data_IF_629224570588
#
_entry.id   IF_629224570588
#
_cell.length_a   1.000
_cell.length_b   1.000
_cell.length_c   1.000
_cell.angle_alpha   90.00
_cell.angle_beta   90.00
_cell.angle_gamma   90.00
#
_symmetry.space_group_name_H-M   'P 1'
#
loop_
_entity.id
_entity.type
_entity.pdbx_description
1 polymer ?
#
# COMPACT_ATOMS: atom_id res chain seq x y z
N UNK A 1 -4.11 9.21 -7.56
CA UNK A 1 -4.26 8.53 -7.94
C UNK A 1 -5.04 7.42 -7.32
N UNK A 2 -5.53 6.30 -7.29
CA UNK A 2 -6.04 5.23 -6.80
C UNK A 2 -5.99 3.91 -6.83
N UNK A 3 -5.24 3.22 -6.90
CA UNK A 3 -4.56 1.44 -7.25
C UNK A 3 -5.10 0.64 -6.44
N UNK A 4 -5.87 -0.56 -6.89
CA UNK A 4 -6.37 -1.62 -6.16
C UNK A 4 -5.57 -3.49 -6.79
N UNK A 5 -5.04 -3.50 -5.83
CA UNK A 5 -4.07 -4.38 -5.74
C UNK A 5 -3.70 -5.68 -4.74
N UNK A 6 -2.96 -6.94 -4.72
CA UNK A 6 -2.73 -7.31 -4.40
C UNK A 6 -0.87 -6.72 -3.45
N UNK A 7 -0.76 -6.90 -1.76
CA UNK A 7 0.40 -6.51 -1.46
C UNK A 7 1.79 -7.51 -1.73
N UNK A 8 2.33 -6.94 -1.72
CA UNK A 8 4.16 -7.94 -1.79
C UNK A 8 4.60 -7.37 -1.32
N UNK A 9 5.92 -7.63 -0.80
CA UNK A 9 7.08 -7.55 -0.40
C UNK A 9 7.62 -6.11 0.43
N UNK A 10 6.45 -6.49 1.46
CA UNK A 10 6.29 -5.15 2.61
C UNK A 10 7.64 -5.23 3.09
N UNK A 11 8.26 -4.03 3.42
CA UNK A 11 9.53 -3.86 4.30
C UNK A 11 9.16 -2.67 4.82
N UNK A 12 8.97 -2.48 6.23
CA UNK A 12 8.62 -1.62 7.46
C UNK A 12 10.20 -0.81 7.60
N UNK A 13 10.03 0.59 8.08
CA UNK A 13 11.42 1.23 8.40
C UNK A 13 10.77 2.10 9.50
N UNK A 14 11.60 2.72 10.39
CA UNK A 14 11.07 3.95 11.15
C UNK A 14 10.18 4.91 10.17
N UNK A 15 10.47 5.59 9.25
CA UNK A 15 9.84 6.89 8.56
C UNK A 15 8.95 6.04 7.63
N UNK A 16 8.66 4.77 7.21
CA UNK A 16 7.92 4.67 6.46
C UNK A 16 7.73 3.14 6.23
N UNK A 17 7.34 2.70 5.39
CA UNK A 17 6.65 1.29 4.74
C UNK A 17 6.98 0.95 3.39
N UNK A 18 7.60 0.41 2.80
CA UNK A 18 7.22 0.06 1.25
C UNK A 18 6.98 -0.86 0.92
N UNK A 19 6.06 -0.51 0.16
CA UNK A 19 6.10 -2.45 -0.32
C UNK A 19 5.72 -2.69 -1.87
N UNK A 20 5.15 -3.85 -2.83
CA UNK A 20 4.83 -3.86 -3.82
C UNK A 20 3.27 -3.81 -4.15
N UNK A 21 2.40 -3.56 -5.24
CA UNK A 21 1.00 -3.37 -5.43
C UNK A 21 1.08 -4.13 -7.02
N UNK A 22 0.39 -5.27 -7.16
CA UNK A 22 -0.01 -5.85 -8.06
C UNK A 22 -1.73 -5.87 -8.62
N UNK A 23 -2.09 -5.32 -9.36
CA UNK A 23 -3.19 -5.41 -9.79
C UNK A 23 -3.99 -6.42 -11.10
N UNK A 24 -2.61 -7.18 -11.58
CA UNK A 24 -2.78 -7.63 -12.52
C UNK A 24 -2.31 -7.01 -13.81
N UNK A 25 -2.26 -6.19 -14.48
CA UNK A 25 -1.91 -5.40 -15.31
C UNK A 25 0.00 -5.04 -15.10
N UNK A 26 0.15 -4.93 -13.54
CA UNK A 26 1.69 -5.35 -13.57
C UNK A 26 1.70 -4.87 -11.96
N UNK A 27 3.13 -4.42 -11.86
CA UNK A 27 3.72 -3.76 -10.57
C UNK A 27 4.09 -2.34 -10.06
N UNK A 28 3.89 -2.43 -9.12
CA UNK A 28 4.22 -0.57 -8.63
C UNK A 28 4.64 -0.87 -7.05
N UNK A 29 6.10 -0.37 -7.50
CA UNK A 29 6.64 0.02 -5.99
C UNK A 29 5.71 1.22 -5.38
N UNK A 30 5.00 1.18 -3.85
CA UNK A 30 4.43 1.95 -3.17
C UNK A 30 5.14 2.73 -1.91
N UNK A 31 5.30 3.68 -1.25
CA UNK A 31 6.21 4.27 -0.04
C UNK A 31 4.34 5.27 0.87
N UNK A 32 4.64 4.24 1.91
CA UNK A 32 3.83 5.15 2.81
C UNK A 32 4.45 5.98 3.71
N UNK A 33 5.05 6.73 3.95
CA UNK A 33 5.54 7.21 5.52
C UNK A 33 4.52 7.11 6.64
N UNK A 34 5.25 7.45 7.40
CA UNK A 34 4.93 7.40 9.09
C UNK A 34 5.48 8.48 9.67
N UNK A 35 3.95 9.46 9.63
CA UNK A 35 4.41 10.84 10.48
C UNK A 35 3.84 10.71 11.76
N UNK A 36 2.87 10.01 11.88
CA UNK A 36 1.62 9.85 12.55
C UNK A 36 1.59 8.80 13.44
N UNK A 37 1.44 8.03 14.38
CA UNK A 37 0.67 6.88 15.14
C UNK A 37 -0.57 6.18 14.48
N UNK A 38 -1.40 7.27 14.07
CA UNK A 38 -2.20 6.64 13.09
C UNK A 38 -1.47 5.71 11.66
N UNK A 39 -0.58 6.27 10.87
CA UNK A 39 -0.32 6.01 10.34
C UNK A 39 0.63 4.50 10.38
N UNK A 40 0.87 4.49 11.35
CA UNK A 40 1.69 2.95 11.84
C UNK A 40 0.73 2.20 11.79
N UNK A 41 -0.71 2.34 12.58
CA UNK A 41 -1.69 1.57 12.77
C UNK A 41 -2.38 1.15 11.60
N UNK A 42 -2.38 1.91 10.70
CA UNK A 42 -3.16 1.83 9.35
C UNK A 42 -2.52 0.98 8.72
N UNK A 43 -1.10 1.12 8.59
CA UNK A 43 -0.15 -0.08 7.76
C UNK A 43 0.53 -1.37 8.47
N UNK A 44 0.08 -1.71 9.99
CA UNK A 44 0.24 -2.46 10.70
C UNK A 44 -0.74 -3.94 10.46
N UNK A 45 -1.84 -3.13 10.16
CA UNK A 45 -3.21 -4.46 9.55
C UNK A 45 -3.00 -4.65 7.84
N UNK A 46 -2.24 -3.95 7.29
CA UNK A 46 -1.78 -4.26 5.60
C UNK A 46 -0.14 -5.15 5.92
N UNK A 47 -0.71 -6.54 5.54
CA UNK A 47 -0.12 -7.83 5.27
C UNK A 47 0.61 -7.85 3.35
N UNK A 48 1.53 -8.93 3.49
CA UNK A 48 1.56 -9.15 2.16
C UNK A 48 0.02 -10.26 1.71
N UNK A 49 -0.12 -10.09 0.98
CA UNK A 49 -1.48 -11.50 0.09
C UNK A 49 -2.53 -10.73 0.58
N UNK A 50 -2.62 -9.26 1.24
CA UNK A 50 -3.57 -8.82 1.34
C UNK A 50 -3.85 -8.26 -0.03
N UNK A 51 -5.63 -7.93 0.14
CA UNK A 51 -6.26 -7.17 -1.49
C UNK A 51 -6.53 -5.66 -0.83
N UNK A 52 -5.72 -4.58 -1.16
CA UNK A 52 -6.01 -2.90 -0.79
C UNK A 52 -6.43 -2.36 -1.86
N UNK A 53 -6.55 -0.80 -1.60
CA UNK A 53 -7.29 0.05 -2.14
C UNK A 53 -6.30 1.27 -1.73
N UNK A 54 -4.89 1.59 -2.56
CA UNK A 54 -3.72 2.62 -2.14
C UNK A 54 -4.75 3.89 -2.59
N UNK A 55 -4.17 5.00 -1.82
CA UNK A 55 -4.21 6.41 -2.49
C UNK A 55 -3.11 6.67 -2.73
N UNK A 56 -2.52 7.54 -4.06
CA UNK A 56 -1.40 8.12 -3.42
C UNK A 56 -1.05 9.12 -5.06
N UNK A 57 0.32 10.04 -4.82
CA UNK A 57 0.57 10.37 -5.88
C UNK A 57 1.80 9.42 -6.72
N UNK A 58 1.64 9.44 -8.12
CA UNK A 58 2.22 8.73 -9.08
C UNK A 58 3.46 9.66 -9.25
N UNK A 59 4.73 9.53 -8.80
CA UNK A 59 5.78 9.89 -9.17
C UNK A 59 6.74 9.08 -10.04
N UNK A 60 7.04 10.03 -11.03
CA UNK A 60 8.58 9.32 -11.69
C UNK A 60 10.27 9.57 -11.35
N UNK A 61 11.02 8.99 -11.16
CA UNK A 61 12.40 9.98 -10.80
C UNK A 61 13.43 8.58 -12.09
N UNK A 62 13.85 9.05 -12.46
CA UNK A 62 14.77 8.57 -13.60
C UNK A 62 14.51 7.27 -14.23
N UNK A 63 13.01 7.69 -14.53
CA UNK A 63 12.38 6.31 -15.16
C UNK A 63 11.89 5.58 -14.40
N UNK A 64 11.72 5.27 -13.27
CA UNK A 64 11.26 4.58 -12.14
C UNK A 64 9.85 4.95 -11.79
N UNK A 65 8.87 4.35 -12.16
CA UNK A 65 7.39 4.70 -11.23
C UNK A 65 7.44 4.61 -10.25
N UNK A 66 7.13 5.28 -8.70
CA UNK A 66 6.89 4.99 -7.76
C UNK A 66 5.82 5.75 -7.26
N UNK A 67 4.52 5.03 -6.82
CA UNK A 67 3.56 5.81 -5.87
C UNK A 67 3.65 6.14 -4.69
N UNK A 68 3.68 7.45 -4.12
CA UNK A 68 3.73 7.98 -2.55
C UNK A 68 2.04 7.73 -2.19
N UNK A 69 2.13 6.68 -1.27
CA UNK A 69 0.90 6.61 -0.86
C UNK A 69 0.43 7.67 0.58
N UNK A 70 -0.72 7.97 0.61
CA UNK A 70 -1.39 8.93 1.96
C UNK A 70 -2.63 8.03 2.62
N UNK A 71 -3.21 7.20 2.14
CA UNK A 71 -3.89 6.35 2.17
C UNK A 71 -4.22 4.76 2.04
N UNK A 72 -4.19 3.85 3.07
CA UNK A 72 -4.42 2.11 2.26
C UNK A 72 -5.52 1.78 3.08
N UNK A 73 -6.61 1.13 2.30
CA UNK A 73 -7.53 0.40 2.90
C UNK A 73 -7.65 -0.86 2.31
N UNK A 74 -7.88 -1.97 3.38
CA UNK A 74 -7.93 -2.97 3.02
C UNK A 74 -9.35 -3.21 2.46
N UNK A 75 -9.27 -4.41 1.09
CA UNK A 75 -10.71 -4.09 0.42
C UNK A 75 -11.11 -5.35 1.43
N UNK A 76 -12.10 -5.53 1.58
CA UNK A 76 -13.13 -6.71 2.49
C UNK A 76 -13.86 -7.23 1.55
N UNK A 77 -14.17 -8.13 1.40
CA UNK A 77 -15.29 -8.46 0.15
C UNK A 77 -16.15 -9.15 1.39
N UNK A 78 -16.94 -8.19 1.39
CA UNK A 78 -18.44 -8.77 1.99
C UNK A 78 -19.32 -10.20 1.80
N UNK A 79 -18.69 -11.54 2.76
CA UNK A 79 -19.60 -11.53 3.71
C UNK A 79 -19.45 -12.53 4.89
N UNK A 80 -17.98 -12.70 5.13
CA UNK A 80 -17.39 -14.13 6.28
C UNK A 80 -16.47 -13.48 6.82
N UNK A 81 -15.38 -12.54 6.62
CA UNK A 81 -14.25 -12.72 7.12
C UNK A 81 -14.02 -11.24 7.37
N UNK A 82 -14.37 -10.69 7.99
CA UNK A 82 -12.78 -9.28 9.27
C UNK A 82 -13.90 -9.19 10.74
N UNK A 83 -13.06 -10.40 11.12
CA UNK A 83 -12.66 -10.25 12.26
C UNK A 83 -12.02 -10.31 13.01
#
# INVERSE_FOLDING_TARGET
>A
VTLVGIVHEKAERNTDVNFVLDDGTGRITCRRWINETFDTKEMEEVLNGNYVRVYGHLKSFQGVRQLTAFSVRHVCWTHSLCL
#
